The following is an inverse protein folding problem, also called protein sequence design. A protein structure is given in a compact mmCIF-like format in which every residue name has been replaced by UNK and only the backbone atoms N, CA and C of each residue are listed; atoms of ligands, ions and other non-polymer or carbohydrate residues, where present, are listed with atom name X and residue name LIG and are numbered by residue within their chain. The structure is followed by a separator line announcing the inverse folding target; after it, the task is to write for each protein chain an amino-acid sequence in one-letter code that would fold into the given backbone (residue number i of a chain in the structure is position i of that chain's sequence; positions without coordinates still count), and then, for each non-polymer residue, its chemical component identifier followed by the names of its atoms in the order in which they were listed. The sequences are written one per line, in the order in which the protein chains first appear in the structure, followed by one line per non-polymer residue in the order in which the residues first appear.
data_IF_242125372598
#
_entry.id   IF_242125372598
#
_cell.length_a   1.000
_cell.length_b   1.000
_cell.length_c   1.000
_cell.angle_alpha   90.00
_cell.angle_beta   90.00
_cell.angle_gamma   90.00
#
_symmetry.space_group_name_H-M   'P 1'
#
loop_
_entity.id
_entity.type
_entity.pdbx_description
1 polymer ?
#
# COMPACT_ATOMS: atom_id res chain seq x y z
N UNK A 1 -20.72 16.56 9.37
CA UNK A 1 -20.07 15.27 9.58
C UNK A 1 -18.73 15.20 9.63
N UNK A 2 -18.22 14.21 10.92
CA UNK A 2 -16.87 14.47 11.10
C UNK A 2 -16.39 13.10 10.28
N UNK A 3 -14.95 13.19 9.37
CA UNK A 3 -14.74 12.14 8.77
C UNK A 3 -13.83 11.25 9.57
N UNK A 4 -13.66 9.95 9.84
CA UNK A 4 -13.01 9.40 10.43
C UNK A 4 -12.01 8.66 10.02
N UNK A 5 -10.38 9.19 10.16
CA UNK A 5 -9.38 7.66 9.56
C UNK A 5 -9.39 6.69 10.17
N UNK A 6 -9.75 5.86 9.37
CA UNK A 6 -9.20 4.06 9.65
C UNK A 6 -8.05 3.64 9.55
N UNK A 7 -7.27 3.96 8.77
CA UNK A 7 -5.93 3.67 8.92
C UNK A 7 -4.87 4.74 7.72
N UNK A 8 -3.91 4.65 7.99
CA UNK A 8 -2.99 5.23 7.28
C UNK A 8 -1.96 4.35 6.54
N UNK A 9 -1.90 3.77 5.49
CA UNK A 9 -0.97 3.32 4.74
C UNK A 9 0.08 3.95 3.96
N UNK A 10 1.67 3.07 4.35
CA UNK A 10 2.85 3.97 3.44
C UNK A 10 3.32 2.74 3.08
N UNK A 11 3.61 3.19 1.72
CA UNK A 11 4.16 2.09 0.58
C UNK A 11 6.13 2.01 0.59
N UNK A 12 7.03 0.81 0.91
CA UNK A 12 8.14 1.16 1.29
C UNK A 12 8.36 0.29 -0.03
N UNK A 13 9.54 0.80 -0.74
CA UNK A 13 10.07 0.05 -1.70
C UNK A 13 10.77 -0.72 -1.21
N UNK A 14 10.57 -2.32 -1.51
CA UNK A 14 11.61 -3.35 -0.81
C UNK A 14 13.41 -3.06 -1.03
N UNK A 15 13.42 -2.91 -1.99
CA UNK A 15 15.08 -2.93 -2.85
C UNK A 15 15.69 -1.15 -1.85
N UNK A 16 15.35 -0.45 -1.92
CA UNK A 16 16.00 1.07 -1.59
C UNK A 16 15.15 1.23 0.01
N UNK A 17 14.09 0.46 0.75
CA UNK A 17 13.94 1.11 2.17
C UNK A 17 13.25 2.39 1.91
N UNK A 18 12.95 3.42 0.87
CA UNK A 18 12.15 4.29 1.14
C UNK A 18 10.32 4.16 0.24
N UNK A 19 10.06 5.54 0.99
CA UNK A 19 8.70 5.62 0.20
C UNK A 19 8.56 5.34 -1.20
N UNK A 20 7.71 4.90 -1.55
CA UNK A 20 7.13 5.17 -3.05
C UNK A 20 6.54 6.38 -3.02
N UNK A 21 6.68 7.01 -4.08
CA UNK A 21 6.14 8.69 -3.44
C UNK A 21 5.10 8.89 -5.40
N UNK A 22 6.10 8.34 -6.78
CA UNK A 22 5.83 8.54 -7.86
C UNK A 22 5.14 7.59 -8.34
N UNK A 23 3.87 6.65 -8.04
CA UNK A 23 3.74 5.56 -8.65
C UNK A 23 2.27 5.40 -8.57
N UNK A 24 1.14 5.50 -9.22
CA UNK A 24 -0.45 4.79 -9.35
C UNK A 24 -0.45 3.95 -8.92
N UNK A 25 -1.46 3.76 -7.79
CA UNK A 25 -1.48 2.47 -6.60
C UNK A 25 -2.62 2.40 -7.02
N UNK A 26 -3.71 1.22 -7.16
CA UNK A 26 -4.76 0.78 -6.97
C UNK A 26 -4.95 0.11 -5.71
N UNK A 27 -6.17 -0.11 -4.93
CA UNK A 27 -6.29 -0.25 -3.95
C UNK A 27 -7.47 -0.93 -3.72
N UNK A 28 -7.76 -2.53 -3.47
CA UNK A 28 -9.09 -2.88 -3.36
C UNK A 28 -8.77 -3.82 -1.38
N UNK A 29 -9.95 -3.11 -1.27
CA UNK A 29 -10.36 -3.90 -0.06
C UNK A 29 -11.29 -5.08 -0.18
N UNK A 30 -11.40 -5.99 0.51
CA UNK A 30 -12.16 -7.09 0.16
C UNK A 30 -12.41 -7.17 -1.00
N UNK A 31 -11.82 -7.19 -1.87
CA UNK A 31 -12.21 -7.14 -3.43
C UNK A 31 -12.90 -5.94 -4.11
N UNK A 32 -12.86 -5.25 -3.27
CA UNK A 32 -13.42 -3.32 -3.84
C UNK A 32 -12.58 -2.71 -3.92
N UNK A 33 -12.48 -1.88 -5.25
CA UNK A 33 -11.66 -1.05 -5.30
C UNK A 33 -11.89 0.24 -4.36
N UNK A 34 -10.60 0.59 -3.59
CA UNK A 34 -10.90 2.00 -2.55
C UNK A 34 -10.61 3.32 -3.71
N UNK A 35 -10.63 4.58 -2.62
CA UNK A 35 -10.13 5.64 -3.03
C UNK A 35 -9.67 6.67 -2.18
N UNK A 36 -8.22 6.01 -1.61
CA UNK A 36 -7.89 6.58 -0.15
C UNK A 36 -7.02 8.21 -1.05
N UNK A 37 -7.08 9.11 0.18
CA UNK A 37 -6.86 10.07 0.38
C UNK A 37 -4.99 9.81 0.39
N UNK A 38 -4.07 10.93 -0.45
CA UNK A 38 -3.46 10.94 -0.78
C UNK A 38 -2.81 11.79 0.11
N UNK A 39 -1.61 11.52 1.03
CA UNK A 39 -1.20 12.77 2.08
C UNK A 39 0.24 12.34 1.40
N UNK A 40 1.07 13.54 1.73
CA UNK A 40 2.71 13.81 1.78
C UNK A 40 3.45 12.85 0.88
N UNK A 41 2.66 12.95 -0.26
CA UNK A 41 3.43 11.74 -1.80
C UNK A 41 4.26 10.10 -0.93
N UNK A 42 2.94 9.46 -0.60
CA UNK A 42 3.14 7.68 -0.69
C UNK A 42 2.46 7.89 0.96
N UNK A 43 2.07 8.73 1.80
CA UNK A 43 1.24 8.26 2.24
C UNK A 43 -0.87 8.02 1.94
N UNK A 44 -1.07 6.74 2.06
CA UNK A 44 -2.47 6.88 1.60
C UNK A 44 -3.56 6.92 3.18
N UNK A 45 -4.27 7.62 2.91
CA UNK A 45 -5.36 7.70 4.27
C UNK A 45 -6.62 7.21 3.62
N UNK A 46 -7.23 6.18 4.57
CA UNK A 46 -8.14 5.20 4.47
C UNK A 46 -9.24 5.63 5.12
N UNK A 47 -10.60 6.13 5.04
CA UNK A 47 -11.23 6.63 5.75
C UNK A 47 -12.55 5.52 6.11
N UNK A 48 -13.01 5.79 7.37
CA UNK A 48 -14.13 4.89 7.75
C UNK A 48 -15.34 4.74 6.98
N UNK A 49 -16.54 3.86 6.67
CA UNK A 49 -16.67 2.89 7.76
C UNK A 49 -15.90 1.70 6.75
N UNK A 50 -14.88 0.99 7.55
CA UNK A 50 -14.17 -0.08 7.39
C UNK A 50 -14.50 -1.43 8.20
N UNK A 51 -14.03 -3.05 7.69
CA UNK A 51 -13.92 -3.54 8.85
C UNK A 51 -12.94 -3.37 9.90
N UNK A 52 -12.82 -4.43 10.92
CA UNK A 52 -11.86 -4.51 11.49
C UNK A 52 -10.78 -5.30 11.07
N UNK A 53 -11.00 -6.25 10.90
CA UNK A 53 -10.47 -7.56 9.90
C UNK A 53 -10.56 -7.32 8.03
N UNK A 54 -9.57 -7.13 7.58
CA UNK A 54 -9.88 -6.85 6.16
C UNK A 54 -8.68 -7.12 5.71
N UNK A 55 -8.98 -7.53 3.94
CA UNK A 55 -7.64 -7.85 2.51
C UNK A 55 -7.65 -6.93 2.04
N UNK A 56 -6.26 -6.37 2.25
CA UNK A 56 -5.85 -5.05 1.41
C UNK A 56 -5.00 -5.67 0.00
N UNK A 57 -5.40 -5.36 -1.45
CA UNK A 57 -4.63 -5.87 -2.57
C UNK A 57 -4.33 -4.66 -2.67
N UNK A 58 -3.00 -4.03 -3.00
CA UNK A 58 -2.38 -3.29 -3.48
C UNK A 58 -1.98 -3.75 -5.18
N UNK A 59 -1.97 -2.94 -5.88
CA UNK A 59 -1.71 -3.06 -7.44
C UNK A 59 -0.94 -1.96 -8.35
N UNK A 60 0.02 -2.50 -8.65
CA UNK A 60 0.48 -1.06 -9.50
C UNK A 60 1.28 -1.81 -10.75
N UNK A 61 1.96 -0.93 -11.84
CA UNK A 61 2.38 -1.10 -13.19
C UNK A 61 3.80 -1.66 -12.79
N UNK A 62 4.78 -0.75 -12.31
CA UNK A 62 5.95 -0.90 -11.59
C UNK A 62 6.13 -2.12 -10.40
N UNK A 63 5.17 -2.49 -9.58
CA UNK A 63 5.69 -3.38 -8.05
C UNK A 63 4.60 -4.46 -8.73
N UNK A 64 5.04 -5.93 -7.97
CA UNK A 64 4.16 -6.95 -7.73
C UNK A 64 3.14 -6.74 -7.11
N UNK A 65 1.69 -7.15 -7.51
CA UNK A 65 0.66 -6.95 -6.84
C UNK A 65 0.96 -7.73 -5.44
N UNK A 66 0.33 -7.51 -4.31
CA UNK A 66 0.73 -8.01 -2.91
C UNK A 66 -0.77 -7.25 -1.99
N UNK A 67 -1.15 -8.55 -1.39
CA UNK A 67 -2.21 -8.68 -0.75
C UNK A 67 -1.43 -8.49 1.04
N UNK A 68 -2.37 -8.24 1.86
CA UNK A 68 -2.01 -7.94 3.04
C UNK A 68 -3.47 -8.31 3.82
N UNK A 69 -3.26 -8.91 4.79
CA UNK A 69 -4.38 -9.48 6.02
C UNK A 69 -4.22 -8.22 7.41
N UNK A 70 -5.23 -6.94 6.95
CA UNK A 70 -5.14 -6.20 8.23
C UNK A 70 -6.03 -6.33 9.24
N UNK A 71 -5.42 -6.34 10.82
CA UNK A 71 -6.41 -6.20 12.00
C UNK A 71 -5.91 -4.95 12.42
N UNK A 72 -7.13 -4.19 12.43
CA UNK A 72 -7.09 -3.24 12.86
C UNK A 72 -7.23 -2.86 14.52
N UNK A 73 -7.53 -3.99 14.81
CA UNK A 73 -7.14 -3.92 16.41
C UNK A 73 -6.14 -3.67 17.28
N UNK A 74 -4.93 -4.35 16.66
CA UNK A 74 -3.46 -3.85 16.80
C UNK A 74 -2.87 -2.52 16.37
N UNK A 75 -3.63 -2.41 15.50
CA UNK A 75 -3.06 -0.79 15.15
C UNK A 75 -3.33 0.20 16.10
N UNK A 76 -2.30 0.69 16.61
CA UNK A 76 -2.25 2.10 17.32
C UNK A 76 -3.46 3.22 17.44
N UNK A 77 -4.29 3.31 18.06
CA UNK A 77 -5.49 4.17 18.00
C UNK A 77 -5.18 6.16 17.62
N UNK A 78 -4.64 6.06 18.25
CA UNK A 78 -3.70 7.48 17.99
C UNK A 78 -3.07 7.51 16.55
N UNK A 79 -2.36 6.24 16.03
CA UNK A 79 -1.70 6.45 14.82
C UNK A 79 -1.54 5.38 14.04
N UNK A 80 -2.72 5.05 13.66
CA UNK A 80 -3.14 4.06 12.89
C UNK A 80 -2.57 4.08 11.46
N UNK A 81 -1.01 4.19 11.59
CA UNK A 81 -0.04 3.83 10.62
C UNK A 81 0.11 2.52 10.00
N UNK A 82 0.51 1.55 9.08
CA UNK A 82 0.98 0.49 8.78
C UNK A 82 1.81 0.67 7.26
N UNK A 83 3.17 0.38 7.55
CA UNK A 83 4.20 0.03 6.40
C UNK A 83 4.06 -1.37 5.66
N UNK A 84 3.63 -1.37 4.09
CA UNK A 84 3.92 -2.48 3.41
C UNK A 84 4.75 -2.40 2.46
N UNK A 85 5.97 -3.64 2.26
CA UNK A 85 7.00 -3.41 1.48
C UNK A 85 6.46 -4.19 -0.22
N UNK A 86 7.34 -3.58 -0.72
CA UNK A 86 6.31 -3.78 -2.49
C UNK A 86 7.66 -4.60 -2.96
N UNK A 87 7.70 -5.39 -3.76
CA UNK A 87 9.05 -5.71 -4.69
C UNK A 87 8.94 -5.44 -6.23
N UNK A 88 9.44 -4.05 -6.68
CA UNK A 88 9.59 -3.93 -7.74
C UNK A 88 9.65 -4.95 -8.84
N UNK A 89 8.84 -4.51 -10.27
CA UNK A 89 8.78 -5.78 -11.13
C UNK A 89 9.71 -5.18 -12.14
N UNK A 90 10.60 -6.45 -12.78
CA UNK A 90 11.74 -6.20 -14.08
C UNK A 90 10.93 -5.74 -14.92
N UNK A 91 10.98 -4.43 -15.42
CA UNK A 91 10.66 -4.07 -15.97
C UNK A 91 11.71 -3.88 -17.50
N UNK A 92 11.31 -3.44 -19.04
CA UNK A 92 12.08 -3.85 -19.98
C UNK A 92 13.31 -2.87 -19.96
N UNK A 93 13.26 -1.79 -19.41
CA UNK A 93 14.50 -1.16 -18.80
C UNK A 93 15.52 -1.55 -17.50
N UNK A 94 14.82 -2.49 -17.12
CA UNK A 94 15.45 -3.25 -16.35
C UNK A 94 15.95 -4.85 -16.34
N UNK A 95 16.08 -4.85 -18.15
CA UNK A 95 15.93 -6.61 -18.07
C UNK A 95 17.16 -6.96 -17.28
N UNK A 96 17.88 -6.22 -17.99
CA UNK A 96 19.98 -6.95 -17.35
C UNK A 96 19.51 -7.29 -15.54
N UNK A 97 18.51 -6.07 -15.00
CA UNK A 97 18.48 -6.17 -13.68
C UNK A 97 17.73 -7.75 -13.03
N UNK A 98 16.67 -8.00 -14.08
CA UNK A 98 16.13 -9.39 -14.11
C UNK A 98 16.99 -10.39 -14.05
N UNK A 99 17.81 -10.86 -14.34
CA UNK A 99 18.95 -12.04 -14.24
C UNK A 99 19.26 -11.66 -12.87
N UNK A 100 19.27 -11.50 -12.31
CA UNK A 100 19.37 -11.60 -10.50
C UNK A 100 18.75 -12.17 -9.83
N UNK A 101 17.79 -12.26 -10.42
CA UNK A 101 16.74 -13.57 -9.91
C UNK A 101 16.32 -14.71 -10.62
N UNK A 102 16.82 -14.87 -11.33
CA UNK A 102 16.91 -16.27 -11.57
C UNK A 102 17.64 -17.35 -11.69
#
# INVERSE_FOLDING_TARGET
MKTRVAFVLKLLDDYSGKVIRKEAFLFYIDGELMHPIVKDEGMYVFLEPLSTVLQLKIVSNSYFEQTVMIDRSVLDPQNPVMDVRLFIKCGRSHAYQCEWYT
#
